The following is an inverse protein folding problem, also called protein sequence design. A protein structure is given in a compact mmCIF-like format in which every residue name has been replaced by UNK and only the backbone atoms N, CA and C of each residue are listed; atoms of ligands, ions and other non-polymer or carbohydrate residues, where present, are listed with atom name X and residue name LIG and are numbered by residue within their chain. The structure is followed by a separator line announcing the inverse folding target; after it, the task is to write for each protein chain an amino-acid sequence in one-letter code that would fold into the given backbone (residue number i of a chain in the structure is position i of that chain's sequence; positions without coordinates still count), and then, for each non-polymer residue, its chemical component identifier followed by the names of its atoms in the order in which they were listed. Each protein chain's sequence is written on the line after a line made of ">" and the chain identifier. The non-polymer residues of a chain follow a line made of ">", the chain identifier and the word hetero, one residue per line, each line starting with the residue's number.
data_IF_453793363883
#
_entry.id   IF_453793363883
#
_cell.length_a   1.000
_cell.length_b   1.000
_cell.length_c   1.000
_cell.angle_alpha   90.00
_cell.angle_beta   90.00
_cell.angle_gamma   90.00
#
_symmetry.space_group_name_H-M   'P 1'
#
loop_
_entity.id
_entity.type
_entity.pdbx_description
1 polymer ?
#
# COMPACT_ATOMS: atom_id res chain seq x y z
N UNK A 1 4.62 10.33 -15.24
CA UNK A 1 4.97 10.42 -14.10
C UNK A 1 4.17 9.29 -12.72
N UNK A 2 4.43 8.71 -11.84
CA UNK A 2 4.00 7.82 -11.02
C UNK A 2 2.98 9.08 -10.18
N UNK A 3 1.38 8.91 -10.63
CA UNK A 3 0.18 9.96 -9.78
C UNK A 3 0.18 9.45 -8.41
N UNK A 4 0.53 8.59 -8.52
CA UNK A 4 0.37 7.51 -6.54
C UNK A 4 1.42 7.44 -6.20
N UNK A 5 1.67 7.65 -4.87
CA UNK A 5 2.46 6.94 -3.78
C UNK A 5 1.53 6.00 -2.83
N UNK A 6 2.23 4.55 -2.40
CA UNK A 6 1.62 3.76 -2.15
C UNK A 6 2.45 3.59 -0.67
N UNK A 7 2.02 3.67 0.16
CA UNK A 7 2.73 3.73 1.64
C UNK A 7 2.07 2.52 2.80
N UNK A 8 2.98 1.56 3.17
CA UNK A 8 2.66 0.54 4.11
C UNK A 8 2.86 0.84 5.72
N UNK A 9 1.95 0.69 6.58
CA UNK A 9 2.08 1.00 7.93
C UNK A 9 2.39 0.25 8.68
N UNK A 10 2.86 0.30 10.00
CA UNK A 10 3.26 -0.69 11.17
C UNK A 10 2.23 -1.45 11.80
N UNK A 11 0.88 -0.46 11.32
CA UNK A 11 -0.54 -1.34 12.40
C UNK A 11 -1.50 -2.07 10.55
N UNK A 12 -0.67 -2.19 10.12
CA UNK A 12 -1.36 -2.99 8.86
C UNK A 12 -1.99 -2.34 7.72
N UNK A 13 -1.99 -0.85 7.80
CA UNK A 13 -3.04 0.24 7.18
C UNK A 13 -2.07 0.15 5.74
N UNK A 14 -2.75 0.18 4.64
CA UNK A 14 -2.25 0.85 3.54
C UNK A 14 -2.69 2.35 2.61
N UNK A 15 -2.10 2.92 2.62
CA UNK A 15 -2.17 4.58 2.31
C UNK A 15 -2.06 4.50 1.04
N UNK A 16 -2.86 4.97 0.01
CA UNK A 16 -2.43 5.96 -1.41
C UNK A 16 -2.64 7.38 -1.31
N UNK A 17 -1.77 7.98 -1.54
CA UNK A 17 -1.35 8.83 -1.74
C UNK A 17 -1.68 9.75 -3.27
N UNK A 18 -1.56 11.13 -3.34
CA UNK A 18 -1.57 11.80 -4.66
C UNK A 18 -0.32 12.35 -4.79
N UNK A 19 0.62 11.99 -5.82
CA UNK A 19 1.65 12.53 -5.63
C UNK A 19 1.84 13.87 -6.21
N UNK A 20 0.81 14.75 -6.54
CA UNK A 20 0.26 16.25 -7.01
C UNK A 20 0.01 17.21 -5.90
N UNK A 21 -0.89 16.46 -5.18
CA UNK A 21 -1.78 17.14 -3.44
C UNK A 21 -0.75 16.80 -2.30
N UNK A 22 -0.22 15.63 -2.38
CA UNK A 22 0.16 15.03 -1.03
C UNK A 22 -1.13 14.37 -0.11
N UNK A 23 -2.29 14.66 -0.52
CA UNK A 23 -3.82 14.25 0.37
C UNK A 23 -3.35 12.59 0.11
N UNK A 24 -4.46 12.15 0.94
CA UNK A 24 -4.91 10.76 0.91
C UNK A 24 -5.72 10.41 0.03
N UNK A 25 -5.77 9.30 -1.12
CA UNK A 25 -6.82 9.53 -1.43
C UNK A 25 -7.83 8.15 -1.07
N UNK A 26 -6.81 6.70 -0.55
CA UNK A 26 -7.58 5.83 -0.29
C UNK A 26 -6.72 5.48 0.84
N UNK A 27 -7.67 4.61 2.31
CA UNK A 27 -6.56 3.93 3.08
C UNK A 27 -7.67 2.80 3.05
N UNK A 28 -6.81 1.16 3.32
CA UNK A 28 -6.97 0.49 3.16
C UNK A 28 -6.34 -0.41 4.50
N UNK A 29 -7.33 -0.94 5.51
CA UNK A 29 -6.64 -2.07 6.39
C UNK A 29 -6.83 -3.24 6.28
N UNK A 30 -5.79 -3.83 5.43
CA UNK A 30 -5.95 -5.45 4.86
C UNK A 30 -5.27 -6.06 5.65
N UNK A 31 -4.56 -5.87 6.53
CA UNK A 31 -3.22 -6.64 7.61
C UNK A 31 -3.65 -5.98 8.60
N UNK A 32 -3.31 -6.94 9.73
CA UNK A 32 -3.44 -6.80 11.30
C UNK A 32 -1.98 -6.73 12.05
N UNK A 33 -1.28 -6.78 11.30
CA UNK A 33 0.63 -6.28 11.35
C UNK A 33 1.18 -5.73 10.67
N UNK A 34 2.32 -5.37 10.99
CA UNK A 34 3.28 -4.46 10.14
C UNK A 34 3.72 -5.16 8.36
N UNK A 35 3.42 -4.11 7.59
CA UNK A 35 3.72 -4.50 6.43
C UNK A 35 5.06 -4.26 5.94
N UNK A 36 5.53 -5.31 5.25
CA UNK A 36 7.24 -5.42 5.63
C UNK A 36 7.80 -5.12 3.91
N UNK A 37 6.71 -5.20 2.63
CA UNK A 37 6.94 -5.07 1.39
C UNK A 37 5.57 -5.30 0.85
N UNK A 38 6.10 -4.47 -0.36
CA UNK A 38 5.53 -3.66 -1.45
C UNK A 38 5.24 -3.76 -2.64
N UNK A 39 4.97 -4.48 -3.51
CA UNK A 39 5.33 -4.14 -4.77
C UNK A 39 3.73 -4.13 -5.62
N UNK A 40 4.01 -3.11 -6.88
CA UNK A 40 3.16 -2.95 -7.64
C UNK A 40 3.50 -3.45 -9.14
N UNK A 41 2.43 -3.66 -9.85
CA UNK A 41 2.91 -4.39 -10.87
C UNK A 41 2.97 -3.33 -12.23
N UNK A 42 3.57 -3.56 -13.01
CA UNK A 42 3.82 -2.91 -13.88
C UNK A 42 3.10 -1.54 -14.73
N UNK A 43 1.80 -1.82 -15.21
CA UNK A 43 1.03 -0.83 -15.30
C UNK A 43 0.24 -0.91 -14.31
N UNK A 44 0.55 -0.62 -12.92
CA UNK A 44 0.31 0.08 -11.95
C UNK A 44 -1.60 -0.08 -11.47
N UNK A 45 -2.29 -1.32 -12.05
CA UNK A 45 -3.19 -1.74 -11.77
C UNK A 45 -3.54 -3.07 -10.46
N UNK A 46 -2.26 -3.27 -9.99
CA UNK A 46 -2.48 -3.98 -8.83
C UNK A 46 -1.52 -3.79 -7.88
N UNK A 47 -1.15 -4.35 -6.54
CA UNK A 47 -0.44 -4.04 -6.07
C UNK A 47 -0.13 -5.18 -4.92
N UNK A 48 0.78 -5.79 -4.77
CA UNK A 48 0.92 -7.31 -3.57
C UNK A 48 1.74 -6.58 -2.15
N UNK A 49 1.25 -7.18 -1.20
CA UNK A 49 1.81 -6.65 0.11
C UNK A 49 2.10 -7.97 0.78
N UNK A 50 3.07 -7.66 1.64
CA UNK A 50 3.26 -8.87 2.66
C UNK A 50 3.16 -8.29 3.95
N UNK A 51 2.89 -8.98 4.82
CA UNK A 51 2.45 -8.66 6.20
C UNK A 51 3.36 -9.38 7.58
N UNK A 52 4.00 -8.99 8.75
CA UNK A 52 3.99 -9.55 9.51
C UNK A 52 3.22 -10.42 10.31
N UNK A 53 1.94 -10.33 9.76
CA UNK A 53 0.79 -11.61 9.93
C UNK A 53 0.55 -12.65 9.01
N UNK A 54 1.63 -12.89 8.58
CA UNK A 54 2.08 -14.20 7.92
C UNK A 54 1.35 -14.25 6.55
N UNK A 55 0.48 -13.50 6.20
CA UNK A 55 -0.31 -13.30 4.68
C UNK A 55 0.46 -12.06 3.74
N UNK A 56 0.03 -12.72 2.74
CA UNK A 56 0.27 -12.15 1.36
C UNK A 56 -0.93 -11.14 0.90
N UNK A 57 -1.30 -10.19 0.79
CA UNK A 57 -2.49 -9.76 0.29
C UNK A 57 -1.94 -9.38 -1.31
N UNK A 58 -3.44 -9.00 -2.01
CA UNK A 58 -3.39 -8.42 -3.57
C UNK A 58 -4.25 -6.98 -3.59
#
# INVERSE_FOLDING_TARGET
>A
LGEYVIAGHENGEINQFSAKSGEIIKTVKEHTKQINDIQTSIDLTMVITASKDNTAKL
#
